data_IF_033093306087
#
_entry.id   IF_033093306087
#
_cell.length_a   1.000
_cell.length_b   1.000
_cell.length_c   1.000
_cell.angle_alpha   90.00
_cell.angle_beta   90.00
_cell.angle_gamma   90.00
#
_symmetry.space_group_name_H-M   'P 1'
#
loop_
_entity.id
_entity.type
_entity.pdbx_description
1 polymer ?
#
# COMPACT_ATOMS: atom_id res chain seq x y z
N UNK A 1 -11.03 -29.84 -18.56
CA UNK A 1 -9.68 -29.70 -19.20
C UNK A 1 -9.08 -28.92 -18.22
N UNK A 2 -7.79 -28.92 -17.92
CA UNK A 2 -6.88 -27.68 -17.54
C UNK A 2 -6.82 -26.83 -18.53
N UNK A 3 -7.28 -25.27 -18.38
CA UNK A 3 -6.91 -24.40 -19.48
C UNK A 3 -5.63 -24.42 -19.87
N UNK A 4 -5.22 -24.70 -21.38
CA UNK A 4 -3.33 -24.49 -21.30
C UNK A 4 -3.23 -22.97 -20.61
N UNK A 5 -1.86 -23.31 -19.91
CA UNK A 5 -1.31 -21.73 -19.73
C UNK A 5 -1.28 -21.10 -21.11
N UNK A 6 -0.79 -19.37 -21.03
CA UNK A 6 -0.71 -18.27 -21.94
C UNK A 6 0.00 -18.85 -22.72
N UNK A 7 0.59 -18.75 -23.99
CA UNK A 7 1.69 -18.33 -24.50
C UNK A 7 2.78 -16.86 -24.57
N UNK A 8 1.87 -15.64 -23.79
CA UNK A 8 2.47 -14.35 -23.26
C UNK A 8 1.77 -13.88 -22.64
N UNK A 9 2.33 -13.29 -21.46
CA UNK A 9 2.08 -12.73 -20.24
C UNK A 9 2.52 -11.05 -20.48
N UNK A 10 1.84 -10.16 -20.14
CA UNK A 10 2.10 -8.59 -20.22
C UNK A 10 1.92 -8.07 -18.97
N UNK A 11 2.71 -7.89 -17.54
CA UNK A 11 2.82 -7.48 -16.96
C UNK A 11 3.15 -5.77 -16.37
N UNK A 12 1.12 -5.02 -16.37
CA UNK A 12 1.88 -3.55 -16.75
C UNK A 12 1.80 -3.27 -15.29
N UNK A 13 3.20 -2.51 -14.71
CA UNK A 13 3.61 -2.00 -13.22
C UNK A 13 4.28 -3.41 -12.86
N UNK A 14 5.91 -2.43 -12.32
CA UNK A 14 6.94 -3.44 -11.73
C UNK A 14 6.75 -3.20 -10.35
N UNK A 15 5.67 -2.34 -9.55
CA UNK A 15 5.60 -2.28 -8.16
C UNK A 15 5.66 -4.11 -7.69
N UNK A 16 5.05 -3.90 -5.91
CA UNK A 16 5.24 -5.09 -5.51
C UNK A 16 4.27 -6.49 -6.01
N UNK A 17 3.19 -6.21 -6.65
CA UNK A 17 2.45 -7.05 -7.17
C UNK A 17 2.66 -7.16 -8.18
N UNK A 18 3.24 -6.36 -9.70
CA UNK A 18 4.18 -6.53 -10.65
C UNK A 18 5.38 -7.62 -10.67
N UNK A 19 6.67 -7.48 -10.02
CA UNK A 19 7.75 -7.99 -9.79
C UNK A 19 7.10 -9.13 -8.95
N UNK A 20 6.46 -9.48 -7.78
CA UNK A 20 5.96 -10.56 -7.09
C UNK A 20 5.45 -11.75 -8.05
N UNK A 21 4.36 -11.04 -8.93
CA UNK A 21 3.77 -11.78 -9.60
C UNK A 21 4.46 -12.69 -10.95
N UNK A 22 5.21 -11.92 -11.30
CA UNK A 22 6.42 -11.71 -12.36
C UNK A 22 7.53 -13.49 -11.58
N UNK A 23 7.79 -12.79 -9.96
CA UNK A 23 8.80 -14.38 -9.47
C UNK A 23 8.07 -15.33 -9.39
N UNK A 24 6.90 -15.07 -9.28
CA UNK A 24 6.02 -16.04 -9.16
C UNK A 24 5.80 -16.99 -10.18
N UNK A 25 5.44 -16.14 -11.71
CA UNK A 25 5.18 -16.97 -13.00
C UNK A 25 6.79 -17.91 -13.21
N UNK A 26 7.97 -17.16 -12.85
CA UNK A 26 9.30 -18.26 -13.34
C UNK A 26 9.50 -19.33 -12.71
N UNK A 27 8.76 -19.33 -11.76
CA UNK A 27 8.88 -20.51 -10.61
C UNK A 27 7.80 -21.14 -10.82
N UNK A 28 6.95 -21.54 -11.77
CA UNK A 28 5.43 -22.46 -11.48
C UNK A 28 5.86 -23.04 -13.29
N UNK A 29 6.05 -24.35 -13.22
CA UNK A 29 6.56 -25.42 -13.97
C UNK A 29 5.04 -25.01 -15.38
N UNK A 30 3.87 -24.97 -15.00
CA UNK A 30 3.07 -24.67 -15.99
C UNK A 30 2.78 -23.72 -17.07
N UNK A 31 4.08 -22.49 -16.32
CA UNK A 31 4.25 -20.91 -17.11
C UNK A 31 5.88 -21.07 -17.86
N UNK A 32 6.34 -22.58 -17.78
CA UNK A 32 7.79 -22.74 -17.92
C UNK A 32 7.91 -22.41 -19.71
N UNK A 33 6.78 -21.88 -20.02
CA UNK A 33 6.73 -21.80 -21.58
C UNK A 33 6.09 -20.48 -22.29
N UNK A 34 6.07 -19.81 -21.06
CA UNK A 34 5.41 -18.48 -21.44
C UNK A 34 6.47 -17.72 -20.99
N UNK A 35 6.13 -16.94 -22.49
CA UNK A 35 7.04 -15.65 -22.27
C UNK A 35 6.48 -14.28 -21.40
N UNK A 36 7.04 -13.85 -20.32
CA UNK A 36 7.20 -12.99 -19.88
C UNK A 36 7.50 -11.52 -19.99
N UNK A 37 6.92 -10.32 -20.28
CA UNK A 37 7.08 -9.10 -20.05
C UNK A 37 6.81 -8.23 -19.04
N UNK A 38 7.48 -7.90 -18.33
CA UNK A 38 7.09 -6.29 -17.22
C UNK A 38 7.54 -5.11 -17.90
N UNK A 39 6.43 -4.05 -18.15
CA UNK A 39 6.46 -2.97 -18.40
C UNK A 39 6.47 -2.01 -17.46
N UNK A 40 7.23 -1.08 -17.40
CA UNK A 40 6.81 0.30 -16.16
C UNK A 40 7.58 1.57 -16.95
N UNK A 41 7.24 2.74 -16.52
CA UNK A 41 7.63 3.80 -16.65
C UNK A 41 9.03 4.02 -15.51
N UNK A 42 9.71 3.90 -15.88
CA UNK A 42 10.78 4.27 -14.85
C UNK A 42 12.28 5.73 -15.10
N UNK A 43 11.74 6.72 -15.08
CA UNK A 43 11.99 7.53 -15.35
C UNK A 43 13.71 7.88 -15.69
N UNK A 44 14.03 6.61 -14.31
CA UNK A 44 15.84 6.78 -14.39
C UNK A 44 16.27 5.32 -14.76
N UNK A 45 15.39 4.41 -15.27
CA UNK A 45 15.85 2.83 -16.33
C UNK A 45 15.80 1.94 -14.88
N UNK A 46 15.61 2.75 -13.89
CA UNK A 46 15.70 1.42 -12.19
C UNK A 46 14.60 0.94 -12.31
N UNK A 47 14.16 -0.70 -12.15
CA UNK A 47 13.12 -1.37 -11.79
C UNK A 47 12.93 -1.98 -10.50
N UNK A 48 11.99 -1.17 -9.36
CA UNK A 48 11.14 -0.84 -9.44
C UNK A 48 11.35 0.67 -9.66
N UNK A 49 10.44 1.63 -10.33
CA UNK A 49 10.56 3.39 -9.96
C UNK A 49 10.27 3.42 -8.72
N UNK A 50 11.21 4.31 -8.34
CA UNK A 50 11.78 5.09 -6.81
C UNK A 50 9.88 5.62 -6.68
N UNK A 51 9.07 6.19 -7.37
CA UNK A 51 8.23 6.90 -6.66
C UNK A 51 6.71 5.86 -6.11
N UNK A 52 7.02 4.88 -6.77
CA UNK A 52 6.21 3.68 -6.58
C UNK A 52 5.87 3.32 -5.28
N UNK A 53 5.06 3.18 -4.73
CA UNK A 53 4.59 2.63 -2.99
C UNK A 53 5.28 1.90 -2.04
N UNK A 54 6.07 1.07 -3.03
CA UNK A 54 6.70 -0.61 -3.02
C UNK A 54 7.71 0.13 -2.32
N UNK A 55 8.47 1.43 -3.09
CA UNK A 55 10.30 1.76 -2.52
C UNK A 55 9.98 2.64 -1.75
N UNK A 56 10.49 2.87 -0.38
CA UNK A 56 10.77 3.51 0.28
C UNK A 56 11.70 2.76 1.36
N UNK A 57 11.73 3.85 2.10
CA UNK A 57 13.43 3.71 3.09
C UNK A 57 12.55 2.54 4.42
N UNK A 58 11.54 2.99 4.82
CA UNK A 58 10.60 1.63 5.61
C UNK A 58 9.14 1.46 5.17
N UNK A 59 8.55 0.04 5.16
CA UNK A 59 7.35 -0.23 5.77
C UNK A 59 7.04 -1.05 6.42
N UNK A 60 5.87 -1.03 7.20
CA UNK A 60 5.60 -1.77 8.10
C UNK A 60 5.30 -3.09 8.37
N UNK A 61 6.09 -4.17 8.67
CA UNK A 61 5.66 -5.76 8.43
C UNK A 61 5.19 -6.04 9.65
N UNK A 62 3.64 -6.49 9.65
CA UNK A 62 2.56 -6.80 11.10
C UNK A 62 1.63 -7.83 10.60
N UNK A 63 1.53 -8.57 11.74
CA UNK A 63 0.32 -9.14 11.41
C UNK A 63 -1.51 -8.37 12.23
N UNK A 64 -1.21 -7.74 12.94
CA UNK A 64 -2.06 -6.99 13.09
C UNK A 64 -3.24 -6.26 12.28
N UNK A 65 -4.12 -7.21 12.14
CA UNK A 65 -5.30 -6.96 11.43
C UNK A 65 -6.62 -6.92 12.04
N UNK A 66 -7.88 -5.98 12.08
CA UNK A 66 -9.11 -6.77 12.37
C UNK A 66 -10.34 -7.63 11.97
N UNK A 67 -9.24 -8.02 10.13
CA UNK A 67 -9.41 -9.04 9.27
C UNK A 67 -8.92 -10.24 10.04
N UNK A 68 -9.15 -11.33 10.51
CA UNK A 68 -8.37 -12.49 11.15
C UNK A 68 -7.25 -13.36 9.62
N UNK A 69 -8.57 -12.98 8.56
CA UNK A 69 -7.64 -13.54 7.23
C UNK A 69 -6.07 -13.28 6.84
N UNK A 70 -6.25 -11.90 7.05
CA UNK A 70 -5.09 -10.90 6.49
C UNK A 70 -4.25 -11.07 7.89
N UNK A 71 -4.69 -11.20 9.03
CA UNK A 71 -3.64 -12.02 10.45
C UNK A 71 -3.07 -12.77 10.17
N UNK A 72 -3.58 -13.89 9.56
CA UNK A 72 -3.07 -15.52 9.37
C UNK A 72 -1.95 -15.02 8.07
N UNK A 73 -2.77 -14.50 7.09
CA UNK A 73 -1.65 -14.07 5.66
C UNK A 73 -0.34 -13.16 5.97
N UNK A 74 -0.90 -12.55 7.17
CA UNK A 74 0.46 -11.58 7.48
C UNK A 74 1.11 -12.12 8.47
N UNK A 75 0.83 -12.85 9.27
CA UNK A 75 1.51 -14.08 9.92
C UNK A 75 2.40 -15.41 9.73
N UNK A 76 2.22 -15.58 8.12
CA UNK A 76 2.67 -16.54 6.93
C UNK A 76 3.98 -15.51 6.07
N UNK A 77 3.28 -14.42 6.18
CA UNK A 77 4.80 -13.62 5.21
C UNK A 77 5.66 -13.48 6.40
N UNK A 78 5.41 -12.76 7.84
CA UNK A 78 6.27 -12.48 8.64
C UNK A 78 6.91 -13.81 9.04
N UNK A 79 6.66 -15.02 8.64
CA UNK A 79 7.90 -15.66 8.83
C UNK A 79 9.35 -16.18 7.74
N UNK A 80 8.56 -15.69 6.47
CA UNK A 80 9.34 -15.31 5.32
C UNK A 80 10.38 -14.21 5.90
N UNK A 81 9.92 -13.22 6.07
CA UNK A 81 10.28 -11.94 6.39
C UNK A 81 11.71 -12.27 7.93
N UNK A 82 11.69 -13.13 8.46
CA UNK A 82 12.32 -13.50 9.92
C UNK A 82 13.55 -14.14 9.20
N UNK A 83 13.34 -14.50 7.36
CA UNK A 83 14.98 -15.50 7.54
C UNK A 83 15.62 -14.58 7.31
N UNK A 84 17.14 -14.75 7.26
CA UNK A 84 18.39 -13.77 7.67
C UNK A 84 19.65 -14.32 7.11
N UNK A 85 19.67 -15.21 6.62
CA UNK A 85 20.69 -15.52 5.40
C UNK A 85 20.94 -14.35 4.16
N UNK A 86 21.76 -14.49 3.59
CA UNK A 86 22.37 -13.72 2.64
C UNK A 86 21.45 -13.45 1.33
N UNK A 87 20.83 -14.60 1.04
CA UNK A 87 20.03 -14.49 0.18
C UNK A 87 18.54 -14.88 0.61
N UNK A 88 17.91 -14.52 2.05
CA UNK A 88 16.89 -14.44 2.44
C UNK A 88 16.16 -12.84 2.59
N UNK A 89 14.99 -13.13 2.26
CA UNK A 89 14.56 -11.53 2.32
C UNK A 89 14.46 -10.89 3.07
N UNK A 90 14.26 -11.46 4.08
CA UNK A 90 15.21 -10.43 5.48
C UNK A 90 16.25 -10.31 5.81
N UNK A 91 17.05 -11.08 5.09
CA UNK A 91 18.59 -10.83 5.13
C UNK A 91 19.29 -9.17 5.03
N UNK A 92 20.82 -9.13 5.47
CA UNK A 92 21.54 -7.94 5.09
C UNK A 92 20.74 -7.06 5.51
N UNK A 93 20.25 -6.95 6.52
CA UNK A 93 19.93 -5.44 6.91
C UNK A 93 18.06 -5.40 6.74
N UNK A 94 17.53 -6.23 5.80
CA UNK A 94 16.64 -5.86 5.11
C UNK A 94 14.88 -5.63 6.09
N UNK A 95 15.07 -6.63 6.58
CA UNK A 95 13.76 -6.52 7.92
C UNK A 95 14.76 -6.36 9.45
N UNK A 96 13.72 -6.09 10.17
CA UNK A 96 13.98 -5.63 11.55
C UNK A 96 12.69 -6.02 12.69
N UNK A 97 13.13 -6.94 13.37
CA UNK A 97 11.67 -7.06 14.40
C UNK A 97 11.71 -6.22 15.47
N UNK A 98 11.40 -5.01 15.09
CA UNK A 98 11.88 -4.00 16.76
C UNK A 98 10.17 -3.69 17.33
N UNK A 99 9.45 -4.87 16.92
CA UNK A 99 8.32 -4.86 17.68
C UNK A 99 7.37 -3.69 17.09
N UNK A 100 5.71 -3.23 17.42
CA UNK A 100 4.84 -2.55 17.16
C UNK A 100 3.97 -1.80 17.96
N UNK A 101 3.85 -1.01 18.63
CA UNK A 101 2.75 -0.35 19.45
C UNK A 101 1.61 -0.24 18.28
N UNK A 102 0.41 -0.82 18.42
CA UNK A 102 -0.87 -0.27 18.10
C UNK A 102 -1.77 0.14 18.88
N UNK A 103 -1.58 1.32 18.69
CA UNK A 103 -2.69 2.29 19.58
C UNK A 103 -3.89 3.00 19.00
N UNK A 104 -5.06 3.45 19.81
CA UNK A 104 -5.71 4.38 19.55
C UNK A 104 -6.49 5.08 20.77
N UNK A 105 -7.18 6.53 20.43
CA UNK A 105 -8.07 6.94 21.18
C UNK A 105 -9.26 6.48 21.37
N UNK A 106 -10.16 7.03 22.42
CA UNK A 106 -11.26 6.17 22.89
C UNK A 106 -12.05 7.47 22.22
N UNK A 107 -12.77 6.57 21.05
CA UNK A 107 -13.82 7.07 20.07
C UNK A 107 -15.16 5.88 20.55
N UNK A 108 -16.04 6.35 19.80
CA UNK A 108 -17.11 5.19 19.37
C UNK A 108 -16.65 3.83 18.41
N UNK A 109 -16.75 2.70 19.05
CA UNK A 109 -16.56 1.78 17.62
C UNK A 109 -16.73 1.44 16.07
N UNK A 110 -18.19 2.39 15.74
CA UNK A 110 -18.53 2.94 14.54
C UNK A 110 -18.64 4.61 14.70
N UNK A 111 -17.91 5.43 13.56
CA UNK A 111 -17.67 6.56 13.18
C UNK A 111 -19.38 7.10 12.89
N UNK A 112 -19.64 6.57 11.60
CA UNK A 112 -20.88 6.83 10.66
C UNK A 112 -21.25 5.30 10.81
N UNK A 113 -22.12 5.41 9.93
CA UNK A 113 -23.05 3.72 9.34
C UNK A 113 -22.02 3.05 8.58
N UNK A 114 -21.88 2.49 8.97
CA UNK A 114 -20.77 1.03 8.73
C UNK A 114 -19.51 1.23 8.72
N UNK A 115 -18.88 2.54 8.89
CA UNK A 115 -17.54 2.93 9.26
C UNK A 115 -17.07 2.99 10.41
N UNK A 116 -16.10 1.47 10.57
CA UNK A 116 -15.51 1.12 11.76
C UNK A 116 -14.38 2.05 12.29
N UNK A 117 -14.45 1.78 13.64
CA UNK A 117 -13.32 3.49 14.18
C UNK A 117 -11.92 2.54 14.19
N UNK A 118 -11.01 3.63 14.72
CA UNK A 118 -9.76 3.17 14.99
C UNK A 118 -9.41 2.22 15.84
N UNK A 119 -10.03 2.29 17.16
CA UNK A 119 -10.50 1.29 18.83
C UNK A 119 -10.80 0.00 18.38
N UNK A 120 -11.90 0.44 16.81
CA UNK A 120 -12.87 -1.19 17.11
C UNK A 120 -11.45 -2.11 16.10
N UNK A 121 -10.62 -1.37 14.96
CA UNK A 121 -9.33 -2.19 14.46
C UNK A 121 -8.72 -2.31 15.61
N UNK A 122 -7.97 -1.36 16.32
CA UNK A 122 -6.34 -2.12 17.26
C UNK A 122 -7.43 -2.93 18.18
N UNK A 123 -8.45 -3.46 18.71
CA UNK A 123 -9.20 -4.40 19.41
C UNK A 123 -8.97 -5.28 18.87
N UNK A 124 -9.79 -5.41 17.70
CA UNK A 124 -9.73 -6.77 16.73
C UNK A 124 -8.68 -7.19 16.30
N UNK A 125 -7.59 -6.23 15.85
CA UNK A 125 -6.32 -7.08 15.72
C UNK A 125 -5.36 -7.40 16.75
N UNK A 126 -5.96 -7.17 18.26
CA UNK A 126 -5.32 -7.48 19.19
C UNK A 126 -5.74 -9.19 19.65
N UNK A 127 -7.11 -9.09 19.01
CA UNK A 127 -7.77 -10.58 19.61
C UNK A 127 -7.53 -11.49 18.39
N UNK A 128 -7.24 -11.01 17.30
CA UNK A 128 -6.58 -12.34 15.95
C UNK A 128 -5.37 -12.45 16.43
N UNK A 129 -4.18 -11.23 16.87
CA UNK A 129 -2.43 -11.52 16.91
C UNK A 129 -2.23 -12.49 18.15
N UNK A 130 -3.73 -12.43 19.04
CA UNK A 130 -2.93 -13.58 20.00
C UNK A 130 -3.72 -14.79 19.75
N UNK A 131 -4.89 -15.08 19.28
CA UNK A 131 -5.56 -16.25 18.68
C UNK A 131 -4.45 -17.05 17.75
N UNK A 132 -3.25 -15.95 16.68
CA UNK A 132 -2.45 -16.34 15.93
C UNK A 132 -1.25 -17.10 16.18
N UNK A 133 -0.90 -16.30 17.49
CA UNK A 133 0.17 -16.52 18.29
C UNK A 133 0.26 -17.53 19.43
N UNK A 134 -1.16 -17.87 19.56
CA UNK A 134 -1.36 -19.00 21.03
C UNK A 134 -1.29 -20.16 19.70
N UNK A 135 -2.00 -20.77 18.29
CA UNK A 135 -1.79 -21.55 17.52
C UNK A 135 -0.63 -21.54 17.08
N UNK A 136 0.52 -20.45 16.82
CA UNK A 136 1.88 -20.79 16.44
C UNK A 136 2.92 -21.37 17.23
N UNK A 137 2.52 -21.44 18.70
CA UNK A 137 3.13 -20.96 19.95
C UNK A 137 3.81 -20.63 20.11
N UNK A 138 3.41 -19.20 20.39
CA UNK A 138 4.34 -18.32 20.83
C UNK A 138 4.18 -17.52 22.22
N UNK A 139 5.24 -17.45 22.75
CA UNK A 139 4.83 -17.24 24.30
C UNK A 139 3.90 -15.89 24.70
N UNK A 140 3.05 -15.82 25.18
CA UNK A 140 2.31 -14.84 25.78
C UNK A 140 2.53 -13.98 25.75
N UNK A 141 3.49 -13.46 26.62
CA UNK A 141 4.10 -11.77 26.77
C UNK A 141 4.79 -11.16 25.05
N UNK A 142 4.48 -11.91 24.12
CA UNK A 142 4.99 -11.39 23.02
C UNK A 142 4.24 -10.34 22.38
N UNK A 143 2.98 -10.42 23.38
CA UNK A 143 1.53 -9.52 22.43
C UNK A 143 0.94 -9.20 23.58
N UNK A 144 1.65 -8.08 24.14
CA UNK A 144 0.98 -7.72 25.83
C UNK A 144 0.39 -6.33 25.72
N UNK A 145 -0.85 -6.38 26.51
CA UNK A 145 -1.76 -5.19 26.58
C UNK A 145 -1.26 -4.21 27.04
N UNK A 146 -1.44 -2.89 26.74
CA UNK A 146 -1.05 -1.88 27.28
C UNK A 146 -2.27 -0.58 27.74
N UNK A 147 -2.96 -1.06 28.57
CA UNK A 147 -5.06 -0.60 28.93
C UNK A 147 -4.60 0.50 29.09
N UNK A 148 -3.88 1.66 29.72
CA UNK A 148 -4.19 3.17 29.44
C UNK A 148 -2.77 4.02 28.61
N UNK A 149 -2.81 5.38 28.44
CA UNK A 149 -2.04 6.09 28.11
C UNK A 149 -0.49 6.13 28.82
N UNK A 150 -0.65 5.88 30.53
CA UNK A 150 0.65 5.94 31.47
C UNK A 150 1.50 4.41 30.73
N UNK A 151 0.44 3.39 30.73
CA UNK A 151 1.07 2.15 30.35
C UNK A 151 1.79 2.15 29.06
N UNK A 152 1.13 2.93 27.80
CA UNK A 152 1.66 2.80 26.69
C UNK A 152 2.93 3.82 27.02
N UNK A 153 3.06 5.12 27.18
CA UNK A 153 3.63 5.89 28.05
C UNK A 153 5.14 5.25 28.28
N UNK A 154 5.03 4.71 29.30
CA UNK A 154 5.63 3.71 29.91
C UNK A 154 6.90 2.76 29.08
N UNK A 155 5.88 2.18 28.22
CA UNK A 155 6.39 1.29 26.69
C UNK A 155 7.09 2.07 26.06
N UNK A 156 6.85 3.54 25.66
CA UNK A 156 7.78 4.24 24.47
C UNK A 156 8.60 5.12 24.90
N UNK A 157 8.57 5.18 26.69
CA UNK A 157 9.33 6.19 26.78
C UNK A 157 8.74 7.60 26.86
N UNK A 158 8.20 8.08 26.84
CA UNK A 158 7.28 9.38 26.76
C UNK A 158 6.36 9.77 27.19
N UNK A 159 5.75 10.51 27.85
CA UNK A 159 5.46 10.88 28.86
C UNK A 159 3.67 12.25 28.38
N UNK A 160 3.57 12.11 26.70
CA UNK A 160 2.50 12.78 25.94
C UNK A 160 1.59 11.70 26.02
N UNK A 161 0.35 12.41 24.93
CA UNK A 161 -0.56 11.58 24.93
C UNK A 161 -0.89 10.68 23.65
N UNK A 162 -0.15 9.69 23.78
CA UNK A 162 0.10 8.36 22.82
C UNK A 162 -1.14 7.69 22.21
N UNK A 163 -1.96 7.57 23.31
CA UNK A 163 -3.44 6.73 22.98
C UNK A 163 -3.83 6.80 24.00
N UNK A 164 -5.37 5.99 24.18
CA UNK A 164 -5.95 5.75 25.45
C UNK A 164 -6.24 3.87 26.04
N UNK A 165 -5.70 3.28 24.39
CA UNK A 165 -5.98 1.58 24.71
C UNK A 165 -4.83 1.22 23.63
N UNK A 166 -4.02 0.36 23.34
CA UNK A 166 -3.49 -0.31 22.76
C UNK A 166 -2.89 -2.05 23.34
N UNK A 167 -1.82 -2.18 22.57
CA UNK A 167 -1.16 -3.34 22.77
C UNK A 167 0.51 -3.10 22.32
N UNK A 168 1.84 -4.07 22.62
CA UNK A 168 2.67 -4.56 22.13
C UNK A 168 2.94 -5.25 21.13
N UNK A 169 2.99 -5.48 19.81
CA UNK A 169 3.41 -6.69 19.41
C UNK A 169 4.74 -6.74 19.21
N UNK A 170 5.58 -7.85 19.50
CA UNK A 170 6.78 -8.19 19.67
C UNK A 170 7.24 -8.84 17.85
N UNK A 171 5.88 -9.39 17.84
CA UNK A 171 6.73 -10.17 16.72
C UNK A 171 6.17 -9.07 15.53
N UNK A 172 5.77 -8.15 15.44
CA UNK A 172 5.83 -7.46 14.11
C UNK A 172 7.30 -6.22 14.09
N UNK A 173 7.51 -5.56 12.87
CA UNK A 173 8.64 -5.43 13.14
C UNK A 173 8.50 -3.69 11.76
N UNK A 174 9.56 -3.56 10.99
CA UNK A 174 9.79 -2.92 9.70
C UNK A 174 10.70 -3.74 8.93
N UNK A 175 10.96 -3.25 7.39
CA UNK A 175 11.48 -3.69 6.43
C UNK A 175 11.71 -2.49 5.38
N UNK A 176 13.59 -2.60 5.60
CA UNK A 176 13.49 -1.38 4.19
C UNK A 176 12.80 -1.79 3.19
N UNK A 177 12.09 -0.95 2.60
CA UNK A 177 11.50 -1.21 1.44
C UNK A 177 11.96 -1.21 -0.50
N UNK A 178 12.18 -0.16 0.23
CA UNK A 178 13.50 -0.33 -1.69
C UNK A 178 15.04 -1.57 -1.37
N UNK A 179 15.37 -1.61 -0.11
CA UNK A 179 15.99 -2.70 -0.38
C UNK A 179 15.59 -4.01 -1.10
N UNK A 180 14.34 -4.32 0.20
CA UNK A 180 13.31 -5.70 -0.49
C UNK A 180 13.10 -5.48 -1.71
N UNK A 181 12.82 -4.51 -2.97
CA UNK A 181 11.78 -4.43 -4.13
C UNK A 181 13.62 -4.65 -5.22
N UNK A 182 14.62 -3.91 -4.49
CA UNK A 182 16.04 -4.40 -5.42
C UNK A 182 16.29 -5.65 -5.21
N UNK A 183 16.40 -6.62 -3.87
CA UNK A 183 16.50 -8.07 -3.65
C UNK A 183 15.66 -8.80 -4.68
N UNK A 184 14.26 -8.51 -4.29
CA UNK A 184 13.54 -9.02 -5.35
C UNK A 184 13.50 -9.02 -6.95
N UNK A 185 13.45 -7.61 -7.67
CA UNK A 185 14.14 -7.44 -9.20
C UNK A 185 15.18 -8.00 -9.21
N UNK A 186 16.32 -8.23 -8.74
CA UNK A 186 17.82 -9.28 -8.83
C UNK A 186 17.58 -10.29 -9.32
N UNK A 187 16.73 -10.95 -8.14
CA UNK A 187 16.20 -12.23 -8.21
C UNK A 187 15.52 -12.58 -9.30
N UNK A 188 14.23 -11.92 -9.92
CA UNK A 188 13.73 -11.90 -11.35
C UNK A 188 14.49 -11.82 -12.35
N UNK A 189 15.32 -10.78 -12.08
CA UNK A 189 15.98 -10.43 -13.45
C UNK A 189 17.32 -11.94 -13.44
N UNK A 190 17.70 -12.33 -12.54
CA UNK A 190 19.07 -13.57 -12.75
C UNK A 190 17.86 -14.91 -13.04
N UNK A 191 16.77 -14.70 -13.44
CA UNK A 191 16.01 -16.25 -13.94
C UNK A 191 15.93 -15.64 -15.11
N UNK A 192 16.49 -14.79 -16.06
CA UNK A 192 16.60 -14.80 -17.34
C UNK A 192 14.93 -15.04 -18.30
N UNK A 193 14.34 -15.49 -17.49
CA UNK A 193 13.21 -15.39 -17.85
C UNK A 193 12.09 -14.08 -18.16
N UNK A 194 12.88 -12.95 -17.83
CA UNK A 194 11.64 -11.81 -17.83
C UNK A 194 12.16 -10.91 -18.67
N UNK A 195 11.61 -10.04 -19.44
CA UNK A 195 12.23 -9.21 -20.29
C UNK A 195 11.22 -7.81 -19.77
N UNK A 196 12.20 -6.84 -19.07
CA UNK A 196 11.83 -6.11 -18.73
C UNK A 196 12.04 -4.67 -19.52
N UNK A 197 10.75 -3.68 -20.15
CA UNK A 197 10.39 -2.44 -21.02
C UNK A 197 10.20 -0.79 -20.13
N UNK A 198 11.32 -0.28 -20.00
CA UNK A 198 10.94 1.16 -19.46
C UNK A 198 10.47 1.83 -20.83
N UNK A 199 9.02 1.75 -20.28
CA UNK A 199 7.65 2.84 -21.52
C UNK A 199 6.42 2.92 -20.16
N UNK A 200 6.33 4.38 -20.70
CA UNK A 200 4.59 4.53 -19.98
C UNK A 200 3.67 3.97 -20.81
N UNK A 201 3.18 2.78 -20.35
CA UNK A 201 1.52 2.76 -21.19
C UNK A 201 0.69 3.99 -21.02
N UNK A 202 0.12 4.04 -22.08
CA UNK A 202 -0.69 5.05 -22.53
C UNK A 202 -2.15 4.32 -22.24
N UNK A 203 -2.17 3.61 -22.87
CA UNK A 203 -3.59 2.87 -23.18
C UNK A 203 -3.57 1.39 -23.07
N UNK A 204 -4.70 0.84 -23.11
CA UNK A 204 -4.75 -0.48 -23.13
C UNK A 204 -5.36 -1.07 -24.93
N UNK A 205 -5.02 -2.06 -25.17
CA UNK A 205 -5.63 -2.63 -27.35
C UNK A 205 -6.10 -3.53 -26.86
N UNK A 206 -7.09 -3.35 -27.64
CA UNK A 206 -8.27 -4.68 -28.29
C UNK A 206 -8.42 -4.81 -29.30
N UNK A 207 -9.19 -6.55 -29.36
CA UNK A 207 -9.74 -6.83 -31.02
C UNK A 207 -11.13 -7.48 -30.16
N UNK A 208 -12.31 -6.68 -30.53
CA UNK A 208 -13.48 -6.93 -30.19
C UNK A 208 -13.51 -6.80 -28.56
N UNK A 209 -14.10 -7.99 -27.70
CA UNK A 209 -14.29 -8.12 -26.22
C UNK A 209 -12.41 -8.43 -25.43
N UNK A 210 -12.17 -8.92 -26.64
CA UNK A 210 -10.45 -9.34 -25.97
C UNK A 210 -9.92 -7.76 -25.90
N UNK A 211 -8.76 -7.78 -24.89
CA UNK A 211 -7.58 -7.01 -24.35
C UNK A 211 -6.08 -7.77 -25.25
N UNK A 212 -5.82 -6.92 -25.70
CA UNK A 212 -4.25 -8.07 -26.63
C UNK A 212 -3.16 -7.46 -26.41
N UNK A 213 -3.15 -6.50 -25.93
CA UNK A 213 -1.46 -5.44 -25.40
C UNK A 213 -2.00 -4.09 -24.73
N UNK A 214 -0.87 -3.26 -24.95
CA UNK A 214 -1.00 -2.03 -25.03
C UNK A 214 -0.06 -1.27 -25.27
N UNK A 215 -0.35 0.26 -25.70
CA UNK A 215 0.19 1.04 -26.81
C UNK A 215 0.90 1.98 -25.38
N UNK A 216 2.27 2.53 -25.87
CA UNK A 216 3.12 3.14 -25.25
C UNK A 216 2.88 4.62 -25.82
N UNK A 217 3.79 5.16 -24.72
CA UNK A 217 4.13 6.74 -25.34
C UNK A 217 4.57 6.90 -26.62
N UNK A 218 5.64 5.88 -26.71
CA UNK A 218 6.25 6.44 -28.54
C UNK A 218 5.62 5.78 -29.25
N UNK A 219 4.44 5.30 -29.32
CA UNK A 219 3.11 5.00 -30.09
C UNK A 219 3.28 3.45 -30.45
N UNK A 220 4.75 2.90 -29.89
CA UNK A 220 4.84 1.19 -30.08
C UNK A 220 3.67 0.24 -29.23
N UNK A 221 3.57 -0.63 -29.81
CA UNK A 221 2.62 -1.56 -28.88
C UNK A 221 3.43 -2.87 -28.75
N UNK A 222 2.75 -3.13 -27.09
CA UNK A 222 3.62 -4.42 -26.53
C UNK A 222 2.63 -5.67 -26.95
N UNK A 223 2.13 -6.57 -27.16
CA UNK A 223 1.21 -7.11 -26.94
C UNK A 223 1.54 -9.00 -26.57
N UNK A 224 0.50 -9.66 -25.70
CA UNK A 224 0.62 -10.51 -25.23
C UNK A 224 -1.24 -11.22 -25.09
N UNK A 225 -1.26 -12.61 -25.26
CA UNK A 225 -2.50 -13.48 -25.19
C UNK A 225 -3.11 -13.24 -23.43
N UNK A 226 -2.32 -12.99 -22.45
CA UNK A 226 -3.12 -12.19 -21.01
C UNK A 226 -2.18 -10.94 -21.08
N UNK A 227 -2.94 -9.54 -20.03
CA UNK A 227 -2.31 -8.60 -19.59
C UNK A 227 -2.68 -8.39 -18.42
N UNK A 228 -1.88 -8.50 -17.61
CA UNK A 228 -1.81 -8.33 -16.37
C UNK A 228 -1.63 -7.10 -15.81
N UNK A 229 -2.62 -6.46 -15.09
CA UNK A 229 -2.53 -4.85 -14.90
C UNK A 229 -2.75 -4.95 -13.42
N UNK A 230 -1.07 -4.42 -12.94
CA UNK A 230 -0.37 -4.38 -11.34
C UNK A 230 0.12 -2.86 -11.60
N UNK A 231 -0.97 -1.67 -12.14
CA UNK A 231 0.10 -0.14 -12.38
C UNK A 231 -0.55 0.27 -10.45
N UNK A 232 -1.05 -0.04 -9.52
CA UNK A 232 -1.27 0.69 -8.28
C UNK A 232 -1.86 1.69 -8.33
N UNK A 233 -2.07 2.66 -8.15
CA UNK A 233 -2.56 3.87 -7.94
C UNK A 233 -2.33 4.63 -9.45
N UNK A 234 -1.80 3.83 -10.62
CA UNK A 234 -2.27 4.28 -11.91
C UNK A 234 -3.21 3.71 -12.67
N UNK A 235 -3.92 2.39 -12.00
CA UNK A 235 -4.66 1.41 -12.30
C UNK A 235 -5.90 2.09 -13.12
N UNK A 236 -6.38 3.56 -12.42
CA UNK A 236 -8.20 3.49 -12.93
C UNK A 236 -7.55 5.05 -14.23
N UNK A 237 -6.04 5.03 -14.50
CA UNK A 237 -5.88 5.52 -15.81
C UNK A 237 -6.00 4.70 -16.61
N UNK A 238 -5.99 3.58 -16.73
CA UNK A 238 -5.99 2.25 -17.75
C UNK A 238 -7.59 1.83 -17.43
N UNK A 239 -8.08 1.12 -16.97
CA UNK A 239 -9.03 0.96 -16.80
C UNK A 239 -10.12 1.51 -15.68
N UNK A 240 -11.20 1.97 -16.26
CA UNK A 240 -12.41 2.31 -15.39
C UNK A 240 -13.04 1.37 -14.39
N UNK A 241 -12.45 1.87 -12.96
CA UNK A 241 -12.20 1.25 -11.58
C UNK A 241 -13.17 2.24 -10.78
N UNK A 242 -13.99 3.02 -11.35
CA UNK A 242 -14.71 4.10 -9.95
C UNK A 242 -15.61 3.32 -9.32
N UNK A 243 -15.54 3.60 -8.40
CA UNK A 243 -16.22 2.89 -7.30
C UNK A 243 -16.05 1.93 -6.31
N UNK A 244 -14.54 0.78 -7.48
CA UNK A 244 -14.02 0.07 -6.64
C UNK A 244 -12.85 0.24 -6.45
N UNK A 245 -11.80 0.81 -6.86
CA UNK A 245 -10.09 1.11 -6.34
C UNK A 245 -10.05 2.62 -6.59
N UNK A 246 -9.71 3.37 -6.12
CA UNK A 246 -9.47 4.59 -5.86
C UNK A 246 -7.99 5.50 -5.88
N UNK A 247 -7.20 5.83 -6.41
CA UNK A 247 -6.17 6.70 -5.71
C UNK A 247 -5.95 7.62 -4.97
N UNK A 248 -5.28 7.80 -3.80
CA UNK A 248 -5.10 8.32 -2.67
C UNK A 248 -3.73 8.30 -2.41
N UNK A 249 -3.63 9.59 -2.06
CA UNK A 249 -1.92 10.35 -1.82
C UNK A 249 -2.04 10.65 -0.26
N UNK A 250 -0.64 9.63 0.35
CA UNK A 250 -0.70 9.41 1.75
C UNK A 250 0.47 10.45 2.02
N UNK A 251 0.75 10.99 3.05
CA UNK A 251 1.63 11.96 3.54
C UNK A 251 2.79 11.55 4.64
N UNK A 252 4.30 11.15 3.86
CA UNK A 252 5.21 10.93 4.98
C UNK A 252 6.09 11.93 4.99
N UNK A 253 7.04 12.68 5.80
CA UNK A 253 7.95 13.40 5.93
C UNK A 253 9.38 12.89 7.51
N UNK A 254 10.48 13.58 6.87
CA UNK A 254 11.48 12.93 6.78
C UNK A 254 12.67 14.07 7.83
N UNK A 255 13.67 14.17 8.83
CA UNK A 255 14.28 14.45 9.64
C UNK A 255 15.22 14.16 9.86
N UNK A 256 16.34 14.86 9.96
CA UNK A 256 18.21 14.04 10.68
C UNK A 256 17.76 14.47 12.29
N UNK A 257 18.49 13.32 12.62
CA UNK A 257 18.65 13.09 13.99
C UNK A 257 20.24 12.59 14.35
N UNK A 258 21.04 13.19 15.38
CA UNK A 258 22.19 12.69 15.72
C UNK A 258 22.53 11.05 16.29
N UNK A 259 23.71 10.64 16.07
CA UNK A 259 23.88 9.48 16.26
C UNK A 259 23.21 9.05 17.80
N UNK A 260 23.54 10.22 18.49
CA UNK A 260 22.87 9.87 20.05
C UNK A 260 21.58 9.66 20.33
N UNK A 261 20.32 10.19 19.44
CA UNK A 261 18.81 10.35 19.17
C UNK A 261 18.62 9.06 18.20
N UNK A 262 19.74 8.67 17.35
CA UNK A 262 19.16 7.15 16.69
C UNK A 262 19.55 6.31 17.83
N UNK A 263 20.19 6.05 18.49
CA UNK A 263 20.86 5.26 19.36
C UNK A 263 19.79 4.92 20.53
N UNK A 264 18.60 5.89 20.47
CA UNK A 264 17.97 5.59 21.83
C UNK A 264 16.39 5.51 20.49
N UNK A 265 16.03 6.25 19.92
CA UNK A 265 15.15 5.79 18.59
C UNK A 265 15.30 4.53 17.88
N UNK A 266 16.69 3.66 17.83
CA UNK A 266 16.45 2.67 16.91
C UNK A 266 16.36 1.15 17.96
N UNK A 267 15.79 1.40 19.37
CA UNK A 267 15.23 0.70 20.17
C UNK A 267 14.00 0.92 20.46
N UNK A 268 13.02 1.77 19.98
CA UNK A 268 12.09 1.93 20.10
C UNK A 268 11.08 0.80 19.16
N UNK A 269 9.71 0.25 19.22
CA UNK A 269 9.04 -0.15 18.58
C UNK A 269 8.52 0.90 17.82
N UNK A 270 8.01 0.09 16.76
CA UNK A 270 7.43 1.09 15.68
C UNK A 270 6.08 1.32 16.37
N UNK A 271 5.51 2.88 16.26
CA UNK A 271 4.23 3.27 17.04
C UNK A 271 3.64 3.64 16.04
N UNK A 272 1.87 3.38 15.95
CA UNK A 272 0.90 3.61 15.30
C UNK A 272 -0.22 4.16 16.16
N UNK A 273 -1.18 5.47 15.67
CA UNK A 273 -2.51 5.33 16.27
C UNK A 273 -3.22 5.31 15.41
N UNK A 274 -4.19 4.68 15.36
CA UNK A 274 -5.16 4.12 14.10
C UNK A 274 -6.32 5.06 14.21
N UNK A 275 -6.37 6.18 15.51
CA UNK A 275 -7.11 7.41 15.55
C UNK A 275 -6.82 8.35 14.47
N UNK A 276 -5.70 8.85 15.02
CA UNK A 276 -5.14 10.17 14.57
C UNK A 276 -4.14 9.23 13.06
N UNK A 277 -4.37 8.03 13.01
CA UNK A 277 -3.36 7.42 11.59
C UNK A 277 -2.03 7.61 11.25
N UNK A 278 -1.14 8.61 12.76
CA UNK A 278 0.09 8.76 12.99
C UNK A 278 0.85 7.66 12.95
N UNK A 279 2.40 7.51 12.41
CA UNK A 279 3.30 7.09 13.12
C UNK A 279 4.52 7.10 12.81
N UNK A 280 5.12 6.52 13.54
CA UNK A 280 6.84 7.15 13.42
C UNK A 280 7.32 5.22 13.24
N UNK A 281 8.32 5.04 12.76
CA UNK A 281 9.38 3.75 12.38
C UNK A 281 10.90 4.18 12.61
N UNK A 282 11.29 3.27 13.68
CA UNK A 282 12.59 3.64 13.97
C UNK A 282 13.43 4.07 12.96
N UNK A 283 14.24 4.93 13.64
CA UNK A 283 15.65 5.74 12.26
C UNK A 283 16.00 4.67 11.88
N UNK A 284 16.72 4.81 10.32
CA UNK A 284 17.45 4.06 9.76
C UNK A 284 18.93 5.33 9.31
N UNK A 285 20.32 5.13 10.53
CA UNK A 285 21.03 5.70 10.40
C UNK A 285 20.49 7.13 10.63
N UNK A 286 20.88 8.20 10.35
CA UNK A 286 20.44 9.52 10.95
C UNK A 286 19.15 10.25 10.06
N UNK A 287 18.05 8.95 9.55
CA UNK A 287 16.83 10.11 9.38
C UNK A 287 15.98 9.36 10.42
N UNK A 288 14.83 9.86 10.71
CA UNK A 288 13.57 9.46 11.39
C UNK A 288 12.71 9.97 10.14
N UNK A 289 11.91 8.33 9.97
CA UNK A 289 10.57 9.14 9.48
C UNK A 289 9.05 8.82 10.46
N UNK A 290 8.39 9.97 10.10
CA UNK A 290 7.19 10.33 10.50
C UNK A 290 5.82 10.22 9.71
N UNK A 291 4.83 9.87 9.76
CA UNK A 291 3.93 9.43 8.33
C UNK A 291 2.67 9.68 8.94
N UNK A 292 1.36 9.36 7.93
CA UNK A 292 0.06 9.46 8.15
C UNK A 292 -0.48 8.42 7.38
N UNK A 293 -1.20 7.67 8.08
CA UNK A 293 -2.45 6.67 7.36
C UNK A 293 -3.52 7.04 7.24
N UNK A 294 -4.30 7.93 6.68
CA UNK A 294 -5.71 8.61 7.04
C UNK A 294 -5.96 8.17 5.61
N UNK A 295 -7.04 8.44 5.33
CA UNK A 295 -7.99 8.42 3.78
C UNK A 295 -7.52 9.33 2.83
N UNK A 296 -6.24 9.78 3.09
CA UNK A 296 -5.56 10.82 1.85
C UNK A 296 -5.94 11.24 0.96
N UNK A 297 -5.57 12.08 0.49
CA UNK A 297 -5.98 13.41 -0.72
C UNK A 297 -6.62 12.40 -2.02
N UNK A 298 -7.27 12.65 -2.25
CA UNK A 298 -7.54 12.70 -4.00
C UNK A 298 -7.02 14.10 -4.93
N UNK A 299 -7.45 13.22 -5.92
CA UNK A 299 -6.39 14.25 -7.19
C UNK A 299 -7.39 14.36 -8.22
N UNK A 300 -8.80 14.29 -8.40
CA UNK A 300 -9.72 14.46 -9.87
C UNK A 300 -8.88 14.68 -10.80
N UNK A 301 -8.69 14.30 -11.91
CA UNK A 301 -8.33 14.62 -12.90
C UNK A 301 -8.84 13.64 -14.19
N UNK A 302 -8.95 14.44 -15.48
CA UNK A 302 -9.26 13.37 -16.52
C UNK A 302 -8.75 12.71 -17.37
N UNK A 303 -9.02 12.01 -17.39
CA UNK A 303 -8.68 10.49 -18.17
C UNK A 303 -9.43 10.09 -19.90
N UNK A 304 -8.35 9.78 -20.87
CA UNK A 304 -9.55 10.05 -22.09
C UNK A 304 -8.93 8.24 -22.39
N UNK A 305 -8.37 7.49 -21.83
CA UNK A 305 -8.00 5.91 -22.76
C UNK A 305 -8.27 5.01 -21.67
N UNK A 306 -8.92 5.55 -20.76
CA UNK A 306 -9.11 4.68 -19.81
C UNK A 306 -10.55 3.23 -20.49
N UNK A 307 -9.80 1.67 -19.67
CA UNK A 307 -11.23 1.16 -21.05
C UNK A 307 -12.18 1.22 -20.20
N UNK A 308 -13.49 1.18 -20.78
CA UNK A 308 -14.51 1.20 -20.45
C UNK A 308 -15.25 0.21 -19.76
N UNK A 309 -15.65 0.26 -18.30
CA UNK A 309 -16.58 -0.91 -17.68
C UNK A 309 -17.27 -2.49 -18.14
N UNK A 310 -17.20 -2.18 -19.37
CA UNK A 310 -18.17 -3.07 -20.65
C UNK A 310 -17.61 -3.27 -22.04
N UNK A 311 -17.29 -4.32 -22.91
CA UNK A 311 -16.82 -4.20 -24.08
C UNK A 311 -17.89 -2.99 -25.20
N UNK A 312 -19.26 -3.30 -24.66
CA UNK A 312 -20.28 -2.79 -25.13
C UNK A 312 -20.35 -1.39 -25.03
N UNK A 313 -19.18 -0.89 -24.00
CA UNK A 313 -19.81 0.96 -23.55
C UNK A 313 -18.39 1.12 -24.42
N UNK A 314 -18.82 2.32 -25.12
CA UNK A 314 -17.44 3.74 -25.80
C UNK A 314 -16.67 4.06 -25.53
N UNK A 315 -15.61 3.98 -25.19
CA UNK A 315 -14.31 4.93 -24.49
C UNK A 315 -14.40 6.11 -24.32
N UNK A 316 -15.07 6.70 -23.37
CA UNK A 316 -15.34 8.01 -22.90
C UNK A 316 -14.22 8.88 -22.22
N UNK A 317 -14.38 9.91 -21.65
CA UNK A 317 -13.21 10.62 -20.88
C UNK A 317 -13.87 10.50 -19.47
N UNK A 318 -13.53 9.97 -18.71
CA UNK A 318 -13.62 10.16 -16.87
C UNK A 318 -12.73 10.20 -15.90
N UNK A 319 -13.52 11.23 -15.43
CA UNK A 319 -12.51 11.61 -14.10
C UNK A 319 -12.69 10.96 -12.93
N UNK A 320 -11.16 10.93 -12.60
CA UNK A 320 -10.68 9.96 -11.89
C UNK A 320 -9.50 10.51 -10.56
N UNK A 321 -9.15 10.28 -9.68
CA UNK A 321 -7.99 10.67 -8.88
C UNK A 321 -6.69 10.19 -9.46
N UNK A 322 -5.97 10.85 -9.60
CA UNK A 322 -4.96 10.74 -10.43
C UNK A 322 -3.81 10.67 -9.69
N UNK A 323 -2.47 9.82 -9.65
CA UNK A 323 -1.42 10.17 -8.95
C UNK A 323 -0.58 11.84 -9.03
N UNK A 324 -0.02 12.11 -8.39
CA UNK A 324 0.88 13.26 -8.12
C UNK A 324 2.19 12.92 -7.54
N UNK A 325 3.52 12.76 -8.11
CA UNK A 325 4.53 12.21 -7.88
C UNK A 325 5.15 13.28 -8.66
N UNK A 326 6.81 13.08 -7.90
CA UNK A 326 7.54 14.06 -8.73
C UNK A 326 7.63 13.85 -10.52
N UNK A 327 7.31 12.75 -10.93
CA UNK A 327 7.22 13.03 -12.14
C UNK A 327 6.41 14.17 -12.77
N UNK A 328 4.97 14.53 -12.24
CA UNK A 328 4.19 15.72 -12.34
C UNK A 328 4.21 17.05 -12.08
N UNK A 329 5.87 16.99 -11.26
CA UNK A 329 6.38 17.90 -10.64
C UNK A 329 6.88 18.16 -9.11
N UNK A 330 7.71 18.75 -8.49
CA UNK A 330 7.57 18.82 -7.12
C UNK A 330 6.72 19.53 -6.60
N UNK A 331 6.02 19.18 -5.45
CA UNK A 331 5.31 20.02 -4.48
C UNK A 331 6.51 20.62 -3.78
N UNK A 332 6.14 21.96 -3.66
CA UNK A 332 7.14 22.45 -3.16
C UNK A 332 6.92 23.10 -1.08
N UNK A 333 5.62 22.44 -1.10
CA UNK A 333 5.65 21.89 0.42
C UNK A 333 4.22 20.96 0.88
N UNK A 334 4.14 20.70 1.74
CA UNK A 334 3.15 19.90 2.29
C UNK A 334 1.93 20.90 2.19
N UNK A 335 0.68 20.18 2.49
CA UNK A 335 -0.68 20.77 2.74
C UNK A 335 -0.36 21.10 4.02
N UNK A 336 -0.99 22.40 4.62
CA UNK A 336 -0.45 23.03 5.76
C UNK A 336 -0.83 21.98 7.06
N UNK A 337 -2.57 21.36 6.90
CA UNK A 337 -2.59 20.37 7.98
C UNK A 337 -1.67 18.88 8.04
N UNK A 338 -1.60 18.69 6.91
CA UNK A 338 -0.71 17.62 7.08
C UNK A 338 0.59 18.22 7.79
N UNK A 339 1.37 19.54 7.53
CA UNK A 339 2.65 19.86 8.27
C UNK A 339 2.42 19.33 9.54
N UNK A 340 1.32 20.12 9.81
CA UNK A 340 0.65 20.60 11.34
C UNK A 340 0.45 19.67 11.65
N UNK A 341 -0.09 18.19 11.51
CA UNK A 341 -0.32 16.50 11.98
C UNK A 341 0.90 15.71 12.14
N UNK A 342 1.59 15.72 11.18
CA UNK A 342 3.14 15.24 11.20
C UNK A 342 4.42 15.82 12.17
N UNK A 343 3.89 16.87 12.84
CA UNK A 343 5.22 17.68 13.60
C UNK A 343 4.24 17.26 15.00
N UNK A 344 2.75 16.71 15.28
CA UNK A 344 2.10 16.23 16.38
C UNK A 344 1.86 15.14 16.57
N UNK A 345 2.60 14.67 15.58
CA UNK A 345 3.04 12.77 15.08
C UNK A 345 4.52 12.77 16.39
N UNK A 346 5.37 13.61 15.38
CA UNK A 346 6.98 13.33 16.28
C UNK A 346 6.52 13.99 17.90
N UNK A 347 5.62 14.90 18.12
CA UNK A 347 5.76 15.74 19.63
C UNK A 347 5.06 14.61 20.84
N UNK A 348 3.90 13.78 19.93
CA UNK A 348 3.40 12.78 20.59
C UNK A 348 3.77 11.57 20.82
N UNK A 349 4.50 10.82 19.42
CA UNK A 349 4.65 9.05 19.36
C UNK A 349 6.19 9.33 20.08
N UNK A 350 7.27 10.14 19.71
CA UNK A 350 8.50 10.27 20.23
C UNK A 350 9.00 10.24 21.62
N UNK A 351 9.97 9.11 22.01
CA UNK A 351 10.47 9.66 23.31
C UNK A 351 11.22 11.02 23.75
N UNK A 352 12.00 11.28 22.49
CA UNK A 352 12.76 12.82 22.45
C UNK A 352 11.80 13.82 22.01
N UNK A 353 12.25 14.88 22.85
CA UNK A 353 11.68 16.35 22.87
C UNK A 353 11.95 17.06 21.33
N UNK A 354 11.46 18.02 20.61
CA UNK A 354 11.36 19.17 20.25
C UNK A 354 12.55 18.68 18.81
N UNK A 355 11.85 17.67 18.57
CA UNK A 355 11.99 17.03 17.28
C UNK A 355 10.78 17.46 16.29
N UNK A 356 9.42 17.76 16.71
CA UNK A 356 8.42 18.66 16.04
C UNK A 356 8.95 20.21 15.34
N UNK A 357 9.83 20.30 16.06
CA UNK A 357 10.38 21.97 15.26
C UNK A 357 11.49 21.76 14.20
N UNK A 358 11.75 20.83 13.86
CA UNK A 358 12.97 20.45 13.03
C UNK A 358 12.54 20.37 11.78
N UNK A 359 13.24 21.21 10.81
CA UNK A 359 13.24 21.49 9.33
C UNK A 359 12.78 20.13 8.73
N UNK A 360 12.20 19.86 7.98
CA UNK A 360 11.74 18.77 7.11
C UNK A 360 13.15 18.15 5.98
N UNK A 361 13.70 17.18 6.55
CA UNK A 361 15.09 17.24 5.27
C UNK A 361 14.06 16.52 4.06
N UNK A 362 13.15 16.14 4.27
CA UNK A 362 12.12 15.01 3.15
C UNK A 362 11.16 15.02 2.91
N UNK A 363 10.37 15.73 2.19
CA UNK A 363 8.59 15.27 2.20
C UNK A 363 8.53 14.27 0.85
N UNK A 364 6.95 13.55 1.45
CA UNK A 364 6.98 12.92 -0.07
C UNK A 364 5.70 12.40 -0.53
N UNK A 365 4.67 12.83 -1.26
CA UNK A 365 3.56 12.38 -1.17
C UNK A 365 3.49 10.41 -2.19
N UNK A 366 2.75 9.60 -0.98
CA UNK A 366 2.83 8.30 -1.68
C UNK A 366 1.46 8.04 -1.95
N UNK A 367 1.25 7.54 -3.00
CA UNK A 367 -0.06 6.74 -3.69
C UNK A 367 -0.21 5.73 -3.77
N UNK A 368 -1.80 5.19 -3.20
CA UNK A 368 -1.87 4.32 -2.54
C UNK A 368 -2.99 3.83 -3.65
N UNK A 369 -3.63 2.38 -3.90
CA UNK A 369 -5.15 2.25 -4.30
C UNK A 369 -6.12 1.53 -3.70
N UNK A 370 -6.68 2.61 -2.98
CA UNK A 370 -8.18 2.05 -1.81
C UNK A 370 -9.25 1.55 -2.81
N UNK A 371 -9.63 0.42 -1.98
CA UNK A 371 -11.10 -0.43 -1.75
C UNK A 371 -11.53 -0.04 -0.61
N UNK A 372 -13.06 -0.11 -0.89
CA UNK A 372 -14.31 0.33 0.20
C UNK A 372 -13.46 -0.78 1.70
N UNK A 373 -13.36 -1.56 1.45
CA UNK A 373 -13.18 -2.63 2.64
C UNK A 373 -11.52 -2.90 2.91
N UNK A 374 -10.85 -2.25 2.62
CA UNK A 374 -9.41 -2.53 2.33
C UNK A 374 -9.18 -3.80 1.60
N UNK A 375 -9.93 -4.82 0.91
CA UNK A 375 -9.29 -5.72 0.48
C UNK A 375 -8.69 -5.28 -0.77
N UNK A 376 -7.46 -6.68 -1.53
CA UNK A 376 -7.46 -6.33 -2.98
C UNK A 376 -8.42 -5.90 -4.38
N UNK A 377 -8.24 -5.99 -5.09
CA UNK A 377 -8.69 -6.63 -6.60
C UNK A 377 -7.52 -7.42 -7.18
N UNK A 378 -7.96 -8.40 -7.20
CA UNK A 378 -7.06 -9.45 -7.64
C UNK A 378 -8.00 -10.38 -8.42
N UNK A 379 -8.61 -10.12 -9.78
CA UNK A 379 -9.39 -11.20 -10.30
C UNK A 379 -9.42 -10.81 -12.50
N UNK A 380 -9.57 -11.77 -13.20
CA UNK A 380 -9.92 -11.21 -13.88
C UNK A 380 -11.45 -10.35 -14.51
N UNK A 381 -10.64 -9.80 -15.37
CA UNK A 381 -12.11 -8.53 -16.01
C UNK A 381 -13.57 -9.00 -15.79
N UNK A 382 -14.43 -8.65 -16.03
CA UNK A 382 -15.70 -9.57 -16.01
C UNK A 382 -16.10 -9.69 -17.41
N UNK A 383 -15.90 -8.09 -18.11
CA UNK A 383 -16.32 -8.42 -19.37
C UNK A 383 -15.16 -8.51 -20.45
N UNK A 384 -13.85 -7.64 -20.42
CA UNK A 384 -12.65 -7.89 -21.19
C UNK A 384 -12.05 -9.24 -20.77
N UNK A 385 -12.02 -10.09 -21.84
CA UNK A 385 -11.27 -11.29 -22.01
C UNK A 385 -9.47 -11.14 -22.16
N UNK A 386 -8.67 -11.79 -21.70
CA UNK A 386 -7.45 -11.52 -21.66
C UNK A 386 -6.96 -10.40 -20.69
N UNK A 387 -7.56 -10.09 -19.54
CA UNK A 387 -7.35 -8.87 -18.80
C UNK A 387 -7.79 -9.47 -17.72
N UNK A 388 -6.34 -9.25 -16.94
CA UNK A 388 -6.57 -9.68 -15.47
C UNK A 388 -5.66 -8.32 -14.88
N UNK A 389 -6.55 -8.04 -13.14
CA UNK A 389 -6.05 -7.49 -12.89
C UNK A 389 -5.53 -7.46 -11.17
N UNK A 390 -4.31 -6.68 -11.01
CA UNK A 390 -4.03 -6.84 -9.38
C UNK A 390 -3.25 -5.86 -8.86
N UNK A 391 -4.57 -5.03 -8.55
CA UNK A 391 -4.72 -3.51 -7.88
C UNK A 391 -5.19 -4.01 -6.41
N UNK A 392 -5.47 -2.62 -5.73
CA UNK A 392 -6.37 -1.81 -4.75
C UNK A 392 -5.33 -2.06 -3.22
N UNK A 393 -4.17 -2.12 -3.72
CA UNK A 393 -3.22 -2.09 -2.46
C UNK A 393 -3.60 -1.69 -0.48
N UNK A 394 -4.59 -0.93 -0.96
CA UNK A 394 -5.22 0.13 0.04
C UNK A 394 -3.98 0.20 1.39
N UNK A 395 -2.59 0.41 0.73
CA UNK A 395 -1.78 1.12 1.52
C UNK A 395 -0.89 -0.69 2.61
N UNK A 396 -1.18 -1.21 2.21
CA UNK A 396 -0.84 -2.85 3.09
C UNK A 396 -0.06 -3.57 2.17
N UNK A 397 0.24 -3.99 1.11
CA UNK A 397 0.14 -4.80 0.45
C UNK A 397 1.70 -5.32 0.49
N UNK A 398 2.54 -4.37 0.58
CA UNK A 398 4.10 -4.46 0.53
C UNK A 398 4.48 -5.45 1.43
N UNK A 399 3.96 -5.38 2.35
CA UNK A 399 4.35 -6.92 3.88
C UNK A 399 4.27 -8.07 3.70
N UNK A 400 3.45 -8.33 2.45
CA UNK A 400 3.06 -9.44 1.72
C UNK A 400 4.13 -9.78 0.59
N UNK A 401 4.97 -8.99 0.12
CA UNK A 401 5.78 -9.06 -0.87
C UNK A 401 6.57 -10.41 -0.89
N UNK A 402 6.76 -11.66 0.59
CA UNK A 402 7.39 -13.05 -0.07
C UNK A 402 5.94 -14.18 -0.60
N UNK A 403 4.96 -13.84 -0.53
CA UNK A 403 3.64 -14.76 -0.78
C UNK A 403 3.07 -14.02 -2.06
N UNK A 404 2.70 -12.55 -2.08
CA UNK A 404 2.07 -11.78 -2.69
C UNK A 404 1.90 -12.35 -4.22
N UNK A 405 2.77 -12.80 -5.31
CA UNK A 405 2.58 -12.94 -6.12
C UNK A 405 2.41 -14.49 -6.52
N UNK A 406 2.53 -15.37 -5.53
CA UNK A 406 1.90 -16.58 -5.37
C UNK A 406 0.16 -16.57 -5.15
N UNK A 407 0.04 -15.94 -4.47
CA UNK A 407 -1.60 -15.55 -4.00
C UNK A 407 -2.33 -14.76 -5.08
N UNK A 408 -1.82 -13.84 -6.07
CA UNK A 408 -2.02 -13.54 -7.14
C UNK A 408 -2.21 -14.60 -8.24
N UNK A 409 -1.08 -15.10 -8.14
CA UNK A 409 -1.24 -16.72 -9.76
C UNK A 409 -2.24 -17.43 -9.30
N UNK A 410 -2.63 -17.63 -8.13
CA UNK A 410 -3.49 -18.34 -7.66
C UNK A 410 -5.00 -18.06 -7.63
N UNK A 411 -5.16 -16.96 -7.31
CA UNK A 411 -6.40 -16.29 -8.06
C UNK A 411 -6.53 -16.10 -9.32
N UNK A 412 -5.36 -15.78 -10.25
CA UNK A 412 -5.55 -16.38 -11.79
C UNK A 412 -6.28 -17.47 -12.20
N UNK A 413 -5.58 -18.45 -11.62
CA UNK A 413 -6.09 -20.20 -11.94
C UNK A 413 -7.21 -20.39 -11.15
N UNK A 414 -7.82 -19.66 -10.23
CA UNK A 414 -9.36 -20.21 -9.84
C UNK A 414 -9.02 -20.97 -8.93
N UNK A 415 -7.67 -20.83 -8.20
CA UNK A 415 -7.62 -21.43 -6.85
C UNK A 415 -7.20 -20.47 -5.69
N UNK A 416 -7.44 -19.75 -5.44
CA UNK A 416 -7.30 -18.58 -4.78
C UNK A 416 -7.97 -18.55 -3.55
N UNK A 417 -8.90 -19.75 -2.89
CA UNK A 417 -9.70 -20.07 -2.08
C UNK A 417 -10.39 -18.73 -1.22
N UNK A 418 -10.03 -18.79 -0.16
CA UNK A 418 -10.75 -17.35 0.60
C UNK A 418 -10.41 -16.01 -0.05
N UNK A 419 -9.28 -16.11 -0.56
CA UNK A 419 -8.57 -14.44 -0.89
C UNK A 419 -9.53 -14.19 -2.23
N UNK A 420 -9.53 -15.37 -2.97
CA UNK A 420 -10.47 -15.62 -4.40
C UNK A 420 -11.73 -14.87 -4.45
N UNK A 421 -12.23 -15.23 -3.00
CA UNK A 421 -13.52 -14.58 -3.21
C UNK A 421 -13.41 -13.27 -2.61
N UNK A 422 -12.41 -12.71 -1.60
CA UNK A 422 -12.29 -11.77 -1.05
C UNK A 422 -11.60 -10.81 -1.99
N UNK A 423 -10.91 -10.74 -3.06
CA UNK A 423 -10.48 -10.00 -3.97
C UNK A 423 -10.99 -10.12 -5.04
N UNK A 424 -11.59 -10.81 -5.32
CA UNK A 424 -13.31 -10.77 -6.51
C UNK A 424 -13.53 -9.27 -7.08
N UNK A 425 -13.40 -8.96 -8.10
CA UNK A 425 -14.08 -7.81 -9.02
C UNK A 425 -15.79 -8.06 -7.99
N UNK A 426 -15.86 -6.74 -7.55
CA UNK A 426 -17.19 -6.24 -6.94
C UNK A 426 -18.13 -5.54 -7.30
N UNK A 427 -19.30 -5.72 -7.32
CA UNK A 427 -20.26 -5.07 -8.18
C UNK A 427 -20.61 -3.99 -7.28
N UNK A 428 -20.83 -2.69 -7.57
CA UNK A 428 -21.45 -1.45 -6.29
C UNK A 428 -22.24 -1.46 -6.15
N UNK A 429 -22.82 -1.20 -4.83
CA UNK A 429 -23.79 -0.92 -4.26
C UNK A 429 -24.18 0.32 -4.34
N UNK A 430 -23.29 1.65 -4.84
CA UNK A 430 -23.93 3.22 -4.91
C UNK A 430 -22.69 3.34 -6.54
N UNK A 431 -23.42 3.53 -7.38
CA UNK A 431 -23.07 4.30 -8.42
C UNK A 431 -22.08 5.57 -8.61
N UNK A 432 -22.44 6.14 -7.44
CA UNK A 432 -22.14 7.46 -7.65
C UNK A 432 -20.48 7.78 -6.99
N UNK A 433 -20.07 6.45 -6.10
CA UNK A 433 -19.12 6.65 -5.45
C UNK A 433 -17.96 6.74 -6.74
N UNK A 434 -16.17 7.52 -6.73
CA UNK A 434 -15.49 7.30 -7.87
C UNK A 434 -15.78 8.34 -8.85
N UNK A 435 -17.15 9.04 -8.72
CA UNK A 435 -17.46 9.72 -9.72
C UNK A 435 -17.85 11.50 -8.98
N UNK A 436 -17.97 12.46 -10.89
CA UNK A 436 -18.48 13.56 -10.01
C UNK A 436 -20.05 13.66 -10.41
N UNK A 437 -20.54 14.44 -8.97
CA UNK A 437 -21.78 14.41 -8.89
C UNK A 437 -22.21 16.08 -7.97
N UNK A 438 -22.72 16.81 -8.83
CA UNK A 438 -23.31 18.01 -8.82
C UNK A 438 -22.35 18.97 -8.29
N UNK A 439 -21.02 18.48 -9.31
CA UNK A 439 -19.94 19.55 -9.33
C UNK A 439 -18.69 18.95 -7.94
N UNK A 440 -19.07 17.85 -7.64
CA UNK A 440 -18.23 17.30 -6.13
C UNK A 440 -17.80 15.80 -6.83
N UNK A 441 -16.80 15.56 -6.48
CA UNK A 441 -16.05 14.28 -6.68
C UNK A 441 -16.31 13.54 -5.49
N UNK A 442 -17.38 12.48 -5.47
CA UNK A 442 -17.96 11.51 -4.97
C UNK A 442 -16.24 10.42 -4.64
N UNK A 443 -15.60 10.56 -3.82
CA UNK A 443 -14.42 9.49 -3.42
C UNK A 443 -14.58 8.49 -2.81
N UNK A 444 -14.11 7.17 -3.06
CA UNK A 444 -14.24 6.26 -1.99
C UNK A 444 -13.55 6.29 -0.63
N UNK A 445 -14.65 5.95 0.32
CA UNK A 445 -14.14 5.29 1.70
C UNK A 445 -14.02 4.17 2.01
N UNK A 446 -12.57 3.71 2.57
CA UNK A 446 -12.32 2.54 3.52
C UNK A 446 -13.19 2.35 4.46
N UNK A 447 -13.95 1.38 4.77
CA UNK A 447 -14.59 1.41 5.95
C UNK A 447 -13.99 0.60 7.07
N UNK A 448 -13.22 0.19 6.76
CA UNK A 448 -12.48 -1.40 7.69
C UNK A 448 -11.72 -0.56 8.99
N UNK A 449 -11.77 0.46 9.36
CA UNK A 449 -11.20 1.13 10.53
C UNK A 449 -10.25 1.32 10.93
N UNK A 450 -9.08 1.34 9.78
CA UNK A 450 -7.72 1.28 9.37
C UNK A 450 -7.44 2.97 9.21
N UNK A 451 -8.35 3.92 9.06
CA UNK A 451 -8.05 4.82 8.18
C UNK A 451 -8.62 6.28 9.35
N UNK A 452 -7.38 7.02 9.50
CA UNK A 452 -7.94 8.29 10.84
C UNK A 452 -8.01 9.30 9.90
N UNK A 453 -8.32 10.47 10.48
CA UNK A 453 -8.46 11.82 9.64
C UNK A 453 -10.09 11.72 9.16
N UNK A 454 -10.71 12.91 8.52
CA UNK A 454 -11.65 12.83 7.70
C UNK A 454 -11.32 12.21 6.68
N UNK A 455 -12.18 12.05 5.83
CA UNK A 455 -12.33 11.50 4.52
C UNK A 455 -12.72 12.65 3.32
N UNK A 456 -12.10 12.63 2.34
CA UNK A 456 -12.33 13.00 0.68
C UNK A 456 -11.90 14.75 0.53
N UNK A 457 -10.36 14.60 0.95
CA UNK A 457 -9.65 15.72 0.92
C UNK A 457 -8.86 15.95 -0.24
N UNK A 458 -9.14 17.04 -1.23
CA UNK A 458 -8.16 17.05 -2.73
C UNK A 458 -7.26 17.97 -2.06
N UNK A 459 -6.36 17.34 -2.91
CA UNK A 459 -4.86 17.76 -2.56
C UNK A 459 -4.59 19.09 -2.92
N UNK A 460 -5.39 19.68 -4.20
CA UNK A 460 -5.08 20.98 -5.02
C UNK A 460 -5.96 21.76 -3.86
N UNK A 461 -6.87 21.69 -3.38
CA UNK A 461 -7.85 22.45 -2.47
C UNK A 461 -7.14 22.77 -1.07
N UNK A 462 -5.93 21.41 -0.79
CA UNK A 462 -5.53 21.82 0.67
C UNK A 462 -4.34 22.37 0.22
N UNK A 463 -3.68 22.39 -0.97
CA UNK A 463 -2.28 23.02 -1.12
C UNK A 463 -2.94 24.45 -1.58
N UNK A 464 -3.81 24.99 -2.07
CA UNK A 464 -4.73 26.36 -1.54
C UNK A 464 -4.53 27.15 -0.37
N UNK A 465 -4.74 26.22 0.96
CA UNK A 465 -5.04 26.77 1.93
C UNK A 465 -3.85 27.36 2.20
N UNK A 466 -3.87 28.51 2.52
CA UNK A 466 -2.81 29.60 3.20
C UNK A 466 -2.97 29.18 4.98
N UNK A 467 -2.27 28.91 5.70
CA UNK A 467 -1.96 28.97 7.30
C UNK A 467 -3.14 30.05 7.46
N UNK A 468 -3.18 30.24 8.79
CA UNK A 468 -3.52 31.51 9.18
C UNK A 468 -2.58 32.58 9.66
N UNK A 469 -2.76 33.86 9.72
CA UNK A 469 -1.65 34.46 9.92
C UNK A 469 -1.50 34.49 11.06
N UNK A 470 -0.45 33.93 11.59
CA UNK A 470 -0.03 34.63 13.19
C UNK A 470 -0.56 35.43 13.55
N UNK A 471 -1.26 35.31 15.18
CA UNK A 471 -1.57 36.70 15.08
C UNK A 471 -0.77 37.12 16.48
#
# INVERSE_FOLDING_TARGET
MENPSPASILIIGSGVFGLSTAWALTKRPQFAETSITVVDDTSTGQFPPEDCASVDSSRIIRADYADPDYTALAAEAQSEWRKQGDDDLGGQGRYNESGLVLTAYQDALELDAGIKSGMYYVKKSWENCVKVAQRDGQPADKIKVLGSTEALNSCLGTDTHTGDWGYLNSLSGWANAGMGMKWLYNRVNATGRVSFVNAKVEQLTTEGDKVTGAKLSDGKCLTADVVLVAAGAWTGGLIDLRGRVEASGHVLAYIEVSEEECAVLSKQPIVLNLTSGLFTVPSQGNMLKVARHSFGYLNPGTVHHALPLSPDLEREPIVVSKPHTNRDGIIGRLPHEADVHLREGLAKLSPIKGLEDRPWKKTRLCWYSDTKDGDWLVDWHPGWKGLFIATGDSGHGYKFLPLLGDKVLDCMLGKGGVYGQKWKWKNLEDESVGREVDGKFQGLITMDGSRGLPAGLVLEEELRRVPPKAV
#
